data_IF_680460190926
#
_entry.id   IF_680460190926
#
_cell.length_a   1.000
_cell.length_b   1.000
_cell.length_c   1.000
_cell.angle_alpha   90.00
_cell.angle_beta   90.00
_cell.angle_gamma   90.00
#
_symmetry.space_group_name_H-M   'P 1'
#
loop_
_entity.id
_entity.type
_entity.pdbx_description
1 polymer ?
#
# COMPACT_ATOMS: atom_id res chain seq x y z
N UNK A 1 -21.20 4.36 -7.02
CA UNK A 1 -20.11 3.62 -7.82
C UNK A 1 -19.10 4.78 -7.64
N UNK A 2 -18.39 5.16 -7.36
CA UNK A 2 -17.24 5.93 -7.72
C UNK A 2 -15.84 5.24 -8.16
N UNK A 3 -15.87 5.56 -9.90
CA UNK A 3 -14.90 5.24 -10.75
C UNK A 3 -13.56 6.44 -10.45
N UNK A 4 -12.66 5.96 -9.73
CA UNK A 4 -11.55 6.98 -9.33
C UNK A 4 -10.28 6.37 -11.06
N UNK A 5 -10.87 7.22 -11.92
CA UNK A 5 -10.14 7.56 -13.11
C UNK A 5 -8.71 8.40 -12.22
N UNK A 6 -7.57 7.70 -13.11
CA UNK A 6 -6.48 8.73 -12.55
C UNK A 6 -6.21 9.59 -13.10
N UNK A 7 -6.60 10.66 -11.83
CA UNK A 7 -5.90 12.33 -12.31
C UNK A 7 -4.48 12.20 -12.51
N UNK A 8 -4.22 12.61 -13.52
CA UNK A 8 -2.86 13.06 -13.97
C UNK A 8 -2.94 14.65 -13.75
N UNK A 9 -1.69 14.96 -13.33
CA UNK A 9 -1.12 15.82 -12.82
C UNK A 9 -1.21 17.34 -12.39
N UNK A 10 -1.44 17.04 -10.86
CA UNK A 10 -1.87 17.62 -9.53
C UNK A 10 0.04 17.91 -9.85
N UNK A 11 0.29 19.12 -8.99
CA UNK A 11 1.68 19.81 -8.75
C UNK A 11 2.09 18.72 -7.37
N UNK A 12 3.28 18.14 -7.25
CA UNK A 12 3.82 17.11 -6.63
C UNK A 12 3.34 17.86 -4.65
N UNK A 13 2.60 17.17 -4.19
CA UNK A 13 2.38 17.51 -2.52
C UNK A 13 3.96 17.78 -2.08
N UNK A 14 3.88 19.05 -1.21
CA UNK A 14 5.05 19.53 -0.55
C UNK A 14 5.14 18.38 0.65
N UNK A 15 6.21 17.89 0.73
CA UNK A 15 6.68 17.06 1.50
C UNK A 15 7.46 17.74 2.79
N UNK A 16 7.16 18.08 3.95
CA UNK A 16 7.99 18.66 5.23
C UNK A 16 9.05 18.16 5.76
N UNK A 17 9.29 16.76 5.71
CA UNK A 17 9.98 16.15 5.69
C UNK A 17 11.53 15.92 4.57
N UNK A 18 10.53 16.01 3.37
CA UNK A 18 11.51 15.52 2.31
C UNK A 18 11.78 14.44 1.92
N UNK A 19 10.42 13.20 2.07
CA UNK A 19 10.89 12.13 2.54
C UNK A 19 9.31 11.60 1.59
N UNK A 20 8.34 11.70 3.24
CA UNK A 20 7.06 11.22 2.53
C UNK A 20 6.09 12.11 2.07
N UNK A 21 5.49 12.34 1.56
CA UNK A 21 4.01 13.54 2.18
C UNK A 21 3.22 12.92 3.22
N UNK A 22 2.39 13.90 3.83
CA UNK A 22 1.48 13.69 4.95
C UNK A 22 0.33 13.45 4.37
N UNK A 23 -0.12 11.86 4.65
CA UNK A 23 -1.05 11.12 4.69
C UNK A 23 -2.37 11.82 4.25
N UNK A 24 -3.38 11.84 3.50
CA UNK A 24 -4.50 12.16 3.27
C UNK A 24 -5.59 10.94 3.97
N UNK A 25 -6.10 10.45 4.96
CA UNK A 25 -7.09 9.36 4.84
C UNK A 25 -8.43 9.75 4.36
N UNK A 26 -8.78 10.31 3.94
CA UNK A 26 -9.85 10.72 3.36
C UNK A 26 -10.91 10.14 2.58
N UNK A 27 -10.20 9.88 1.19
CA UNK A 27 -10.27 8.92 0.04
C UNK A 27 -10.03 7.68 0.17
N UNK A 28 -9.59 6.97 1.20
CA UNK A 28 -9.60 5.80 1.75
C UNK A 28 -10.59 5.50 2.61
N UNK A 29 -11.25 5.63 3.72
CA UNK A 29 -11.85 5.93 4.62
C UNK A 29 -13.12 5.31 3.92
N UNK A 30 -13.11 3.52 4.43
CA UNK A 30 -14.41 2.83 3.98
C UNK A 30 -14.79 3.35 2.55
N UNK A 31 -13.97 3.22 1.48
CA UNK A 31 -14.37 3.32 -0.05
C UNK A 31 -14.05 1.75 -0.59
N UNK A 32 -14.66 2.10 -1.73
CA UNK A 32 -14.93 0.57 -2.68
C UNK A 32 -14.08 1.39 -3.56
N UNK A 33 -12.86 0.62 -4.15
CA UNK A 33 -11.72 1.00 -4.64
C UNK A 33 -11.73 -0.14 -6.03
N UNK A 34 -11.98 0.07 -7.55
CA UNK A 34 -11.29 -0.94 -8.38
C UNK A 34 -10.10 -0.39 -8.94
N UNK A 35 -9.46 -1.37 -9.23
CA UNK A 35 -8.01 -1.38 -10.13
C UNK A 35 -7.94 -2.63 -11.44
N UNK A 36 -7.24 -1.73 -12.63
CA UNK A 36 -7.23 -2.00 -13.51
C UNK A 36 -5.89 -2.02 -14.42
N UNK A 37 -5.08 -3.26 -14.08
CA UNK A 37 -3.39 -3.64 -14.58
C UNK A 37 -2.83 -2.12 -13.76
N UNK A 38 -3.55 -2.19 -12.71
CA UNK A 38 -2.38 -1.08 -11.74
C UNK A 38 -1.14 -1.84 -11.77
N UNK A 39 -0.03 -0.81 -11.82
CA UNK A 39 1.11 -1.41 -12.08
C UNK A 39 2.04 -1.57 -10.57
N UNK A 40 2.63 -2.17 -10.21
CA UNK A 40 3.52 -1.76 -8.94
C UNK A 40 5.28 -2.80 -9.33
N UNK A 41 6.08 -1.84 -8.83
CA UNK A 41 7.37 -2.90 -8.72
C UNK A 41 7.23 -3.92 -7.60
N UNK A 42 7.63 -5.12 -7.38
CA UNK A 42 7.42 -6.14 -6.34
C UNK A 42 8.83 -6.39 -5.77
N UNK A 43 8.81 -6.20 -5.07
CA UNK A 43 10.32 -6.83 -3.64
C UNK A 43 9.98 -7.68 -2.94
N UNK A 44 10.74 -8.65 -2.64
CA UNK A 44 10.73 -10.06 -1.92
C UNK A 44 11.47 -9.73 -0.63
N UNK A 45 10.69 -9.38 0.66
CA UNK A 45 11.20 -9.27 2.12
C UNK A 45 11.27 -10.27 2.90
N UNK A 46 12.61 -10.53 3.35
CA UNK A 46 12.54 -11.48 4.44
C UNK A 46 12.28 -11.01 5.24
N UNK A 47 11.68 -12.08 6.72
CA UNK A 47 10.90 -11.42 8.12
C UNK A 47 11.85 -12.72 8.62
N UNK A 48 11.57 -13.07 10.00
CA UNK A 48 11.82 -13.36 11.24
C UNK A 48 10.44 -13.16 11.88
N UNK A 49 9.43 -13.97 12.20
CA UNK A 49 8.32 -14.09 12.89
C UNK A 49 7.48 -12.31 12.80
N UNK A 50 7.72 -12.35 11.38
CA UNK A 50 7.37 -10.85 10.87
C UNK A 50 8.28 -9.80 11.15
N UNK A 51 9.14 -9.96 11.73
CA UNK A 51 9.62 -8.64 12.05
C UNK A 51 11.09 -8.63 10.78
N UNK A 52 10.72 -7.40 9.88
CA UNK A 52 11.19 -7.29 8.31
C UNK A 52 12.69 -7.29 8.77
N UNK A 53 14.01 -8.06 7.94
CA UNK A 53 15.38 -7.82 8.26
C UNK A 53 16.02 -7.16 6.82
N UNK A 54 14.91 -7.34 6.42
CA UNK A 54 15.92 -6.78 4.90
C UNK A 54 15.16 -5.44 3.83
N UNK A 55 13.78 -5.14 4.22
CA UNK A 55 13.44 -4.31 4.00
C UNK A 55 13.67 -2.76 3.92
N UNK A 56 14.37 -2.11 4.85
CA UNK A 56 15.33 -0.73 4.26
C UNK A 56 16.21 -1.30 3.26
N UNK A 57 16.49 -2.01 3.02
CA UNK A 57 18.03 -2.10 1.43
C UNK A 57 16.34 -2.63 0.50
N UNK A 58 15.42 -3.58 0.45
CA UNK A 58 14.67 -3.89 -0.34
C UNK A 58 13.93 -2.70 -1.41
N UNK A 59 13.30 -1.74 -0.26
CA UNK A 59 12.80 -0.50 -0.51
C UNK A 59 13.89 0.68 -1.38
N UNK A 60 14.99 0.31 -0.57
CA UNK A 60 15.96 1.24 -1.14
C UNK A 60 16.32 0.89 -3.02
N UNK A 61 16.58 -0.29 -3.23
CA UNK A 61 16.99 -0.75 -4.11
C UNK A 61 15.56 -0.04 -5.00
N UNK A 62 14.65 -0.47 -4.88
CA UNK A 62 13.49 -0.65 -5.56
C UNK A 62 13.30 0.84 -5.95
N UNK A 63 13.26 2.13 -5.08
CA UNK A 63 13.21 3.65 -5.15
C UNK A 63 14.16 4.02 -5.96
N UNK A 64 15.10 3.37 -6.16
CA UNK A 64 16.65 3.92 -7.03
C UNK A 64 16.08 3.60 -8.16
N UNK A 65 15.82 2.46 -8.56
CA UNK A 65 15.03 2.03 -9.92
C UNK A 65 13.98 2.89 -10.59
N UNK A 66 13.15 3.19 -9.90
CA UNK A 66 11.73 3.80 -9.83
C UNK A 66 12.20 5.58 -10.53
N UNK A 67 13.38 6.15 -9.74
CA UNK A 67 13.72 7.29 -9.98
C UNK A 67 14.35 7.45 -10.93
N UNK A 68 15.59 6.26 -11.66
CA UNK A 68 16.34 6.03 -12.75
C UNK A 68 15.35 6.21 -13.77
N UNK A 69 13.93 5.66 -13.43
CA UNK A 69 13.02 5.37 -14.94
C UNK A 69 12.05 6.26 -14.61
N UNK A 70 12.00 7.70 -14.05
CA UNK A 70 11.24 8.75 -13.82
C UNK A 70 9.39 8.29 -13.69
N UNK A 71 9.57 6.91 -12.71
CA UNK A 71 8.01 6.19 -12.79
C UNK A 71 7.23 6.59 -11.74
N UNK A 72 8.04 7.40 -10.75
CA UNK A 72 7.17 7.51 -9.20
C UNK A 72 5.80 8.11 -9.19
N UNK A 73 4.70 7.20 -9.01
CA UNK A 73 3.60 7.43 -8.91
C UNK A 73 3.15 8.76 -7.98
N UNK A 74 2.45 9.32 -7.91
CA UNK A 74 1.70 10.76 -6.87
C UNK A 74 1.72 10.32 -6.04
N UNK A 75 0.62 9.07 -5.81
CA UNK A 75 0.40 8.77 -4.51
C UNK A 75 1.24 7.98 -3.74
N UNK A 76 2.36 7.22 -4.12
CA UNK A 76 3.79 6.54 -3.59
C UNK A 76 3.14 5.44 -2.33
N UNK A 77 2.25 4.78 -2.71
CA UNK A 77 1.32 3.63 -2.54
C UNK A 77 2.62 2.49 -2.23
N UNK A 78 2.68 2.13 -0.84
CA UNK A 78 3.31 0.57 -0.66
C UNK A 78 2.42 -0.47 -0.13
N UNK A 79 2.40 -1.21 -0.56
CA UNK A 79 1.28 -2.64 -0.33
C UNK A 79 2.31 -3.85 0.21
N UNK A 80 1.65 -4.26 1.28
CA UNK A 80 2.40 -5.25 1.90
C UNK A 80 1.62 -6.59 1.71
N UNK A 81 1.96 -7.84 1.46
CA UNK A 81 1.40 -8.89 1.35
C UNK A 81 1.97 -10.09 2.43
N UNK A 82 1.78 -10.17 3.58
CA UNK A 82 2.28 -10.69 5.01
C UNK A 82 2.03 -12.23 4.41
N UNK A 83 2.21 -12.90 3.62
CA UNK A 83 2.14 -14.45 3.41
C UNK A 83 2.77 -15.14 4.21
N UNK A 84 3.52 -15.05 5.33
CA UNK A 84 3.95 -16.20 6.23
C UNK A 84 5.09 -15.05 7.42
N UNK A 85 5.19 -15.67 8.65
CA UNK A 85 6.13 -14.81 9.23
C UNK A 85 7.40 -14.54 8.91
N UNK A 86 7.94 -15.72 7.82
CA UNK A 86 9.15 -15.38 7.56
C UNK A 86 9.11 -14.93 6.03
N UNK A 87 8.21 -14.37 5.64
CA UNK A 87 8.23 -13.92 4.31
C UNK A 87 6.90 -12.88 3.96
N UNK A 88 7.27 -11.63 3.16
CA UNK A 88 6.42 -10.64 2.87
C UNK A 88 6.81 -10.53 1.54
N UNK A 89 5.71 -9.87 0.83
CA UNK A 89 5.72 -8.95 -0.62
C UNK A 89 5.55 -8.38 -0.72
N UNK A 90 6.35 -6.81 -0.77
CA UNK A 90 5.74 -5.57 -0.90
C UNK A 90 5.68 -5.33 -2.29
N UNK A 91 4.67 -4.13 -2.67
CA UNK A 91 4.20 -3.43 -4.12
C UNK A 91 4.33 -2.25 -3.90
N UNK A 92 5.61 -1.73 -4.96
CA UNK A 92 5.68 0.19 -4.72
C UNK A 92 4.81 0.27 -6.30
N UNK A 93 3.92 1.27 -6.16
CA UNK A 93 2.99 2.07 -6.89
C UNK A 93 3.45 2.71 -7.94
N UNK A 94 3.62 2.40 -9.50
CA UNK A 94 4.51 2.98 -10.41
C UNK A 94 3.41 3.37 -11.43
N UNK A 95 3.41 4.86 -12.08
CA UNK A 95 3.06 4.97 -13.30
C UNK A 95 3.22 4.55 -14.57
N UNK A 96 4.59 3.65 -14.60
CA UNK A 96 5.27 2.97 -15.90
C UNK A 96 6.42 2.10 -15.48
N UNK A 97 6.56 1.66 -16.80
CA UNK A 97 7.70 0.35 -16.72
C UNK A 97 8.44 0.68 -16.06
N UNK A 98 9.56 -0.06 -15.45
CA UNK A 98 10.42 0.11 -14.41
C UNK A 98 11.74 -1.05 -14.98
N UNK A 99 12.94 -0.77 -15.83
CA UNK A 99 13.59 -1.25 -16.02
C UNK A 99 14.66 -1.95 -15.05
N UNK A 100 14.80 -3.17 -15.44
CA UNK A 100 15.81 -4.19 -13.99
C UNK A 100 14.59 -4.17 -12.96
N UNK A 101 13.58 -4.25 -12.82
CA UNK A 101 12.63 -4.40 -11.63
C UNK A 101 11.76 -5.87 -11.80
N UNK A 102 11.05 -6.15 -11.14
CA UNK A 102 10.23 -7.54 -10.94
C UNK A 102 9.01 -6.63 -11.11
N UNK A 103 8.31 -6.49 -11.88
CA UNK A 103 6.75 -5.68 -12.42
C UNK A 103 5.87 -6.49 -12.25
N UNK A 104 4.64 -5.98 -11.74
CA UNK A 104 3.46 -7.05 -11.20
C UNK A 104 2.20 -6.03 -11.44
N UNK A 105 0.97 -6.13 -12.26
CA UNK A 105 0.19 -5.59 -12.17
C UNK A 105 -1.58 -6.37 -11.37
N UNK A 106 -1.82 -5.65 -10.78
CA UNK A 106 -2.80 -5.93 -10.07
C UNK A 106 -3.82 -5.49 -10.44
N UNK A 107 -5.15 -6.26 -10.68
CA UNK A 107 -6.64 -5.71 -10.90
C UNK A 107 -7.82 -6.61 -9.78
N UNK A 108 -8.70 -5.29 -9.55
CA UNK A 108 -9.47 -6.18 -8.93
C UNK A 108 -10.68 -4.94 -7.79
N UNK A 109 -11.46 -5.14 -7.50
CA UNK A 109 -12.03 -4.59 -6.29
C UNK A 109 -11.77 -5.00 -5.28
N UNK A 110 -11.43 -3.60 -4.38
CA UNK A 110 -10.94 -3.70 -2.95
C UNK A 110 -11.66 -2.70 -2.31
N UNK A 111 -12.36 -2.91 -0.91
CA UNK A 111 -12.44 -2.34 0.11
C UNK A 111 -11.28 -2.12 1.09
N UNK A 112 -11.29 -0.50 1.25
CA UNK A 112 -10.54 0.42 1.97
C UNK A 112 -11.09 0.58 3.43
N UNK A 113 -10.00 0.71 4.35
CA UNK A 113 -10.43 1.29 5.85
C UNK A 113 -8.60 1.72 6.23
N UNK A 114 -8.94 3.00 6.82
CA UNK A 114 -7.67 3.84 7.08
C UNK A 114 -7.84 3.21 8.86
N UNK A 115 -6.75 3.09 9.44
CA UNK A 115 -6.30 2.73 10.59
C UNK A 115 -4.74 3.61 11.35
N UNK A 116 -5.33 4.09 12.17
CA UNK A 116 -3.98 5.01 13.25
C UNK A 116 -3.50 4.60 14.01
N UNK A 117 -2.47 3.97 14.66
CA UNK A 117 -1.52 3.42 15.27
C UNK A 117 -0.26 2.66 15.04
N UNK A 118 0.70 2.16 15.99
CA UNK A 118 1.83 1.22 15.84
C UNK A 118 1.63 0.32 15.46
N UNK A 119 2.59 -0.42 14.10
CA UNK A 119 2.50 -1.38 13.57
C UNK A 119 2.33 -2.83 14.37
N UNK A 120 2.49 -2.95 15.25
CA UNK A 120 2.19 -4.20 16.05
C UNK A 120 0.93 -4.76 15.99
N UNK A 121 -0.18 -3.37 15.95
CA UNK A 121 -1.70 -3.10 15.69
C UNK A 121 -2.47 -4.01 14.73
N UNK A 122 -1.28 -4.33 13.34
CA UNK A 122 -1.80 -4.54 12.39
C UNK A 122 -2.62 -5.96 12.11
N UNK A 123 -2.42 -6.68 13.55
CA UNK A 123 -2.99 -7.83 13.46
C UNK A 123 -4.26 -8.29 13.70
N UNK A 124 -4.68 -7.24 14.64
CA UNK A 124 -6.08 -5.78 15.17
C UNK A 124 -6.66 -5.79 13.80
N UNK A 125 -5.73 -4.99 12.89
CA UNK A 125 -6.91 -4.09 11.99
C UNK A 125 -7.01 -5.39 10.87
N UNK A 126 -6.14 -6.10 10.24
CA UNK A 126 -6.64 -7.20 9.49
C UNK A 126 -7.67 -8.21 10.15
N UNK A 127 -8.00 -8.27 11.66
CA UNK A 127 -9.69 -8.63 12.11
C UNK A 127 -10.51 -8.15 11.66
N UNK A 128 -10.52 -6.58 12.64
CA UNK A 128 -11.86 -5.80 12.36
C UNK A 128 -11.96 -5.83 10.43
N UNK A 129 -10.94 -5.42 9.68
CA UNK A 129 -11.33 -5.72 8.00
C UNK A 129 -12.18 -6.55 7.94
N UNK A 130 -11.25 -7.81 7.82
CA UNK A 130 -12.54 -9.04 8.19
C UNK A 130 -13.77 -9.19 8.25
N UNK A 131 -14.20 -8.57 9.40
CA UNK A 131 -15.17 -8.20 9.94
C UNK A 131 -16.28 -7.40 9.12
N UNK A 132 -15.44 -6.54 8.84
CA UNK A 132 -16.01 -5.27 8.11
C UNK A 132 -16.14 -5.64 6.51
N UNK A 133 -15.71 -6.69 6.28
CA UNK A 133 -15.99 -7.01 4.65
C UNK A 133 -17.41 -8.18 4.63
N UNK A 134 -17.10 -9.14 5.54
CA UNK A 134 -18.17 -9.75 5.94
C UNK A 134 -20.00 -9.22 6.17
N UNK A 135 -19.88 -8.22 7.42
CA UNK A 135 -20.89 -7.09 7.64
C UNK A 135 -21.49 -6.32 6.31
N UNK A 136 -20.63 -6.49 4.95
CA UNK A 136 -20.72 -5.90 3.50
C UNK A 136 -21.32 -6.71 3.08
N UNK A 137 -21.54 -8.32 3.49
CA UNK A 137 -21.89 -9.05 2.52
C UNK A 137 -21.22 -9.30 1.68
N UNK A 138 -20.01 -9.28 1.62
CA UNK A 138 -18.63 -9.40 0.77
C UNK A 138 -17.57 -10.74 1.16
N UNK A 139 -17.39 -11.84 -0.25
CA UNK A 139 -16.19 -12.65 0.06
C UNK A 139 -15.36 -12.07 -0.11
N UNK A 140 -14.31 -11.89 0.77
CA UNK A 140 -12.63 -11.61 1.04
C UNK A 140 -11.46 -12.92 0.49
N UNK A 141 -11.50 -12.35 -0.43
CA UNK A 141 -9.77 -13.10 -1.12
C UNK A 141 -8.44 -12.88 -0.61
N UNK A 142 -8.29 -11.38 -0.28
CA UNK A 142 -6.83 -11.22 -0.01
C UNK A 142 -6.79 -9.89 1.17
N UNK A 143 -5.93 -9.39 1.87
CA UNK A 143 -5.48 -8.36 2.69
C UNK A 143 -4.17 -8.03 2.36
N UNK A 144 -4.18 -6.84 2.02
CA UNK A 144 -3.03 -5.63 1.78
C UNK A 144 -2.86 -4.97 2.78
N UNK A 145 -1.44 -4.79 3.56
CA UNK A 145 -1.60 -3.67 4.19
C UNK A 145 -0.85 -2.37 3.54
N UNK A 146 -1.38 -1.09 3.67
CA UNK A 146 -0.67 -0.14 3.11
C UNK A 146 -0.31 0.69 3.48
N UNK A 147 1.15 0.89 3.15
CA UNK A 147 2.11 1.80 4.31
C UNK A 147 2.10 3.06 3.86
N UNK A 148 1.81 4.18 4.22
CA UNK A 148 1.83 5.75 4.02
C UNK A 148 2.97 6.38 4.02
N UNK A 149 3.52 6.41 5.19
CA UNK A 149 4.83 6.90 5.77
C UNK A 149 5.93 6.37 6.16
N UNK A 150 6.87 6.29 5.86
CA UNK A 150 8.47 5.77 6.71
C UNK A 150 8.53 5.53 8.26
N UNK A 151 9.08 4.89 8.99
CA UNK A 151 8.80 5.17 10.22
C UNK A 151 9.27 6.74 11.36
N UNK A 152 10.42 7.22 10.12
CA UNK A 152 10.98 8.28 10.71
C UNK A 152 9.96 9.83 10.64
N UNK A 153 9.60 9.45 9.02
CA UNK A 153 7.98 10.57 8.58
C UNK A 153 7.37 10.23 9.49
N UNK A 154 6.62 9.29 10.23
CA UNK A 154 5.61 8.87 10.92
C UNK A 154 5.72 9.72 12.27
N UNK A 155 7.18 9.19 12.88
CA UNK A 155 7.61 10.31 14.18
C UNK A 155 7.58 11.65 13.97
N UNK A 156 7.78 12.35 12.94
CA UNK A 156 8.04 13.28 12.90
C UNK A 156 6.76 13.79 12.34
N UNK A 157 5.44 13.69 11.89
CA UNK A 157 3.86 14.01 12.10
C UNK A 157 3.37 13.71 12.76
N UNK A 158 3.74 12.48 13.92
CA UNK A 158 3.06 12.36 15.04
C UNK A 158 2.00 11.62 15.04
N UNK A 159 1.91 10.78 13.65
CA UNK A 159 0.82 9.92 13.41
C UNK A 159 1.71 8.83 12.59
N UNK A 160 0.65 7.53 12.53
CA UNK A 160 1.35 6.61 11.32
C UNK A 160 -0.27 6.30 11.06
N UNK A 161 -0.75 6.42 9.89
CA UNK A 161 -1.69 5.49 9.00
C UNK A 161 -1.23 4.49 8.19
N UNK A 162 -2.00 3.19 8.29
CA UNK A 162 -2.42 2.23 7.53
C UNK A 162 -3.45 2.41 6.84
N UNK A 163 -3.65 2.10 5.99
CA UNK A 163 -4.88 1.90 4.80
C UNK A 163 -4.80 -0.26 4.46
N UNK A 164 -5.69 -0.39 5.19
CA UNK A 164 -6.07 -1.89 4.70
C UNK A 164 -6.79 -1.81 3.53
N UNK A 165 -6.46 -2.54 2.05
CA UNK A 165 -7.18 -3.22 1.13
C UNK A 165 -7.53 -4.71 0.77
N UNK A 166 -8.68 -4.82 1.68
CA UNK A 166 -9.50 -5.89 1.24
C UNK A 166 -9.97 -6.45 -0.36
N UNK A 167 -9.32 -7.08 -0.70
CA UNK A 167 -9.69 -7.43 -2.05
C UNK A 167 -10.99 -8.60 -2.10
N UNK A 168 -11.80 -8.52 -2.57
CA UNK A 168 -13.38 -8.98 -2.41
C UNK A 168 -13.80 -9.44 -4.06
N UNK A 169 -14.36 -10.43 -4.12
CA UNK A 169 -15.15 -11.35 -5.04
C UNK A 169 -16.06 -10.26 -5.87
N UNK A 170 -15.76 -10.05 -6.91
CA UNK A 170 -16.98 -9.42 -7.86
C UNK A 170 -18.16 -9.34 -6.91
N UNK A 171 -19.40 -8.59 -7.48
CA UNK A 171 -20.85 -8.79 -6.91
C UNK A 171 -20.92 -9.28 -7.88
N UNK A 172 -21.42 -10.70 -7.94
CA UNK A 172 -22.31 -11.19 -8.92
C UNK A 172 -23.89 -10.94 -9.31
#
# INVERSE_FOLDING_TARGET
>A
MTTQTAQAGGPAPVTPTGCCPPFDPVPYEDQEVTWDHKRFVKERVHSFFHVPLDMGRKVTHAMRLIEAAHEKAAHNLMLSDERSPFRSDLYIDVDGPVPGAEMVEISGTFLTRVYEGPFRDAPKWCEDMTRHVAAKGRTLKKLYLGYTTCPACAKAYGTNYVVVFAEVEPLT
#
